data_IF_480880926407
#
_entry.id   IF_480880926407
#
_cell.length_a   1.000
_cell.length_b   1.000
_cell.length_c   1.000
_cell.angle_alpha   90.00
_cell.angle_beta   90.00
_cell.angle_gamma   90.00
#
_symmetry.space_group_name_H-M   'P 1'
#
loop_
_entity.id
_entity.type
_entity.pdbx_description
1 polymer ?
#
# COMPACT_ATOMS: atom_id res chain seq x y z
N UNK A 1 -11.46 -14.23 31.25
CA UNK A 1 -11.25 -14.54 30.24
C UNK A 1 -10.32 -15.82 29.94
N UNK A 2 -11.32 -16.78 29.44
CA UNK A 2 -10.37 -17.93 28.79
C UNK A 2 -9.58 -17.69 27.70
N UNK A 3 -8.38 -18.64 27.67
CA UNK A 3 -7.46 -18.55 27.06
C UNK A 3 -8.10 -18.96 25.33
N UNK A 4 -9.20 -20.06 25.40
CA UNK A 4 -9.82 -20.01 23.87
C UNK A 4 -10.57 -19.14 23.14
N UNK A 5 -11.29 -17.82 24.42
CA UNK A 5 -12.00 -16.77 23.85
C UNK A 5 -11.57 -16.01 23.25
N UNK A 6 -9.90 -15.62 23.83
CA UNK A 6 -8.95 -14.36 23.36
C UNK A 6 -8.62 -15.29 21.90
N UNK A 7 -7.90 -16.64 21.40
CA UNK A 7 -7.88 -17.02 20.11
C UNK A 7 -8.94 -16.54 18.91
N UNK A 8 -9.81 -17.03 19.56
CA UNK A 8 -11.31 -16.82 18.59
C UNK A 8 -11.48 -15.10 18.17
N UNK A 9 -10.94 -14.04 19.37
CA UNK A 9 -11.03 -12.77 18.54
C UNK A 9 -10.17 -12.68 17.73
N UNK A 10 -8.92 -13.49 17.66
CA UNK A 10 -7.43 -13.09 17.08
C UNK A 10 -8.06 -13.42 15.24
N UNK A 11 -8.65 -14.93 15.63
CA UNK A 11 -9.09 -15.23 14.38
C UNK A 11 -9.87 -13.95 13.47
N UNK A 12 -11.27 -13.76 14.25
CA UNK A 12 -12.00 -12.26 13.93
C UNK A 12 -11.46 -11.05 13.39
N UNK A 13 -10.34 -10.93 14.02
CA UNK A 13 -9.64 -9.21 13.56
C UNK A 13 -8.57 -9.64 12.55
N UNK A 14 -8.08 -11.36 11.97
CA UNK A 14 -7.17 -11.49 11.21
C UNK A 14 -8.19 -11.37 9.80
N UNK A 15 -9.65 -12.40 9.83
CA UNK A 15 -10.18 -12.05 8.68
C UNK A 15 -10.60 -10.67 8.07
N UNK A 16 -10.87 -9.78 9.21
CA UNK A 16 -11.16 -8.31 8.60
C UNK A 16 -10.07 -7.47 7.68
N UNK A 17 -8.79 -7.97 7.77
CA UNK A 17 -7.84 -7.54 6.87
C UNK A 17 -7.67 -7.92 5.44
N UNK A 18 -7.47 -6.88 4.53
CA UNK A 18 -7.76 -7.18 2.86
C UNK A 18 -6.52 -7.03 2.25
N UNK A 19 -6.03 -7.53 1.62
CA UNK A 19 -5.03 -7.40 0.41
C UNK A 19 -5.01 -7.45 -1.20
N UNK A 20 -4.59 -6.01 -1.48
CA UNK A 20 -5.95 -5.43 -2.52
C UNK A 20 -4.18 -4.96 -3.74
N UNK A 21 -4.27 -5.55 -4.71
CA UNK A 21 -3.27 -4.77 -5.39
C UNK A 21 -4.17 -3.83 -6.17
N UNK A 22 -4.12 -2.36 -5.85
CA UNK A 22 -4.29 -1.37 -6.49
C UNK A 22 -3.93 -1.02 -7.87
N UNK A 23 -2.75 -1.96 -7.98
CA UNK A 23 -1.83 -1.10 -9.25
C UNK A 23 -1.53 -0.19 -8.74
N UNK A 24 -1.25 1.03 -7.64
CA UNK A 24 -1.07 2.20 -7.62
C UNK A 24 -1.76 3.24 -8.08
N UNK A 25 -3.17 3.05 -8.70
CA UNK A 25 -4.00 3.63 -9.05
C UNK A 25 -4.16 5.05 -7.86
N UNK A 26 -4.12 5.39 -6.77
CA UNK A 26 -4.54 6.10 -5.53
C UNK A 26 -3.25 7.28 -5.99
N UNK A 27 -2.22 6.41 -6.96
CA UNK A 27 -0.99 7.70 -7.30
C UNK A 27 -1.42 8.64 -8.17
N UNK A 28 -2.56 8.21 -9.07
CA UNK A 28 -2.74 8.80 -10.91
C UNK A 28 -2.89 9.90 -11.01
N UNK A 29 -2.56 11.02 -11.33
CA UNK A 29 -3.16 12.72 -11.74
C UNK A 29 -4.40 12.55 -12.40
N UNK A 30 -5.41 13.13 -12.00
CA UNK A 30 -6.70 13.24 -12.30
C UNK A 30 -6.72 14.03 -13.78
N UNK A 31 -7.79 13.46 -14.71
CA UNK A 31 -7.66 13.92 -16.26
C UNK A 31 -8.94 14.77 -16.42
N UNK A 32 -9.21 15.83 -17.08
CA UNK A 32 -10.29 16.39 -16.88
C UNK A 32 -10.99 15.95 -18.51
N UNK A 33 -11.86 16.70 -18.79
CA UNK A 33 -13.04 15.49 -19.82
C UNK A 33 -12.60 15.56 -21.11
N UNK A 34 -11.56 16.44 -21.51
CA UNK A 34 -10.79 16.35 -22.81
C UNK A 34 -9.63 15.24 -22.73
N UNK A 35 -9.43 14.76 -21.70
CA UNK A 35 -8.14 13.51 -21.14
C UNK A 35 -6.82 14.35 -20.74
N UNK A 36 -6.91 15.65 -20.62
CA UNK A 36 -5.65 16.37 -20.15
C UNK A 36 -5.12 16.01 -18.76
N UNK A 37 -4.09 16.15 -18.16
CA UNK A 37 -3.70 15.77 -16.37
C UNK A 37 -4.68 17.69 -15.99
N UNK A 38 -5.29 17.06 -14.85
CA UNK A 38 -5.69 18.24 -14.64
C UNK A 38 -5.20 18.74 -13.54
N UNK A 39 -4.88 20.09 -13.35
CA UNK A 39 -3.69 21.14 -12.26
C UNK A 39 -4.39 22.59 -12.59
N UNK A 40 -3.63 22.91 -10.82
CA UNK A 40 -3.74 24.51 -11.17
C UNK A 40 -2.43 25.27 -10.78
N UNK A 41 -2.27 26.76 -11.07
CA UNK A 41 -1.01 27.04 -11.49
C UNK A 41 -1.15 28.00 -10.02
N UNK A 42 -0.31 27.89 -9.32
CA UNK A 42 0.23 28.53 -7.61
C UNK A 42 1.52 29.41 -8.03
N UNK A 43 1.84 30.52 -8.77
CA UNK A 43 2.57 31.03 -9.23
C UNK A 43 3.29 30.69 -10.07
N UNK A 44 4.21 30.34 -10.45
CA UNK A 44 5.55 29.66 -11.00
C UNK A 44 4.86 27.70 -10.89
N UNK A 45 4.43 27.49 -9.73
CA UNK A 45 4.39 25.92 -10.02
C UNK A 45 2.96 25.30 -10.54
N UNK A 46 2.83 24.62 -11.01
CA UNK A 46 2.16 23.37 -11.60
C UNK A 46 1.76 22.07 -10.35
N UNK A 47 0.62 22.58 -9.75
CA UNK A 47 -0.23 21.85 -8.69
C UNK A 47 -1.36 21.05 -9.39
N UNK A 48 -0.56 19.55 -9.38
CA UNK A 48 -1.62 18.24 -10.40
C UNK A 48 -2.79 17.85 -9.60
N UNK A 49 -3.95 17.82 -9.33
CA UNK A 49 -4.86 17.23 -9.00
C UNK A 49 -5.09 15.45 -9.26
N UNK A 50 -4.98 14.88 -8.17
CA UNK A 50 -4.90 13.31 -8.21
C UNK A 50 -6.47 12.80 -7.91
N UNK A 51 -6.27 11.55 -8.56
CA UNK A 51 -7.37 10.61 -8.39
C UNK A 51 -7.79 10.44 -6.71
N UNK A 52 -9.14 10.50 -6.31
CA UNK A 52 -9.57 10.30 -4.39
C UNK A 52 -8.66 9.19 -4.57
N UNK A 53 -8.59 8.69 -3.01
CA UNK A 53 -7.78 7.51 -2.59
C UNK A 53 -8.81 6.91 -1.99
N UNK A 54 -8.66 5.39 -1.65
CA UNK A 54 -9.93 4.61 -1.70
C UNK A 54 -10.65 5.11 -0.40
N UNK A 55 -11.91 4.44 -0.69
CA UNK A 55 -13.25 5.21 0.81
C UNK A 55 -12.37 4.66 2.05
N UNK A 56 -12.58 5.66 3.07
CA UNK A 56 -12.05 5.10 4.40
C UNK A 56 -12.70 4.27 4.72
N UNK A 57 -13.70 3.59 4.66
CA UNK A 57 -14.07 2.54 5.19
C UNK A 57 -13.04 1.51 4.87
N UNK A 58 -12.89 1.28 3.60
CA UNK A 58 -12.58 0.67 2.79
C UNK A 58 -10.64 0.54 3.28
N UNK A 59 -10.44 1.81 3.24
CA UNK A 59 -8.89 1.75 4.51
C UNK A 59 -8.88 1.09 5.22
N UNK A 60 -9.57 1.24 6.05
CA UNK A 60 -9.52 0.40 7.50
C UNK A 60 -9.27 -0.71 8.12
N UNK A 61 -9.66 -1.45 6.26
CA UNK A 61 -9.23 -2.59 6.31
C UNK A 61 -8.16 -3.19 4.96
N UNK A 62 -8.08 -2.52 4.72
CA UNK A 62 -6.99 -3.14 3.47
C UNK A 62 -5.09 -2.90 3.85
N UNK A 63 -4.67 -3.86 4.07
CA UNK A 63 -2.60 -3.39 4.48
C UNK A 63 -2.52 -2.91 2.73
N UNK A 64 -0.85 -3.02 2.91
CA UNK A 64 -0.21 -2.29 2.03
C UNK A 64 -0.07 -1.05 1.85
N UNK A 65 -1.34 -0.58 1.61
CA UNK A 65 -1.69 1.21 1.30
C UNK A 65 -0.77 1.63 2.88
N UNK A 66 0.13 2.79 2.00
CA UNK A 66 1.18 3.38 2.88
C UNK A 66 0.81 4.27 3.95
N UNK A 67 -0.55 4.59 3.66
CA UNK A 67 -1.15 5.44 5.16
C UNK A 67 -2.54 5.22 5.27
N UNK A 68 -2.53 3.95 5.86
CA UNK A 68 -3.82 3.34 6.87
C UNK A 68 -3.12 3.11 8.19
N UNK A 69 -4.63 3.13 8.82
CA UNK A 69 -4.65 2.63 10.25
C UNK A 69 -4.65 1.13 10.29
N UNK A 70 -4.86 0.48 9.31
CA UNK A 70 -4.99 -0.88 9.37
C UNK A 70 -3.12 -1.53 9.33
N UNK A 71 -2.57 -0.76 9.01
CA UNK A 71 -1.40 -1.83 9.02
C UNK A 71 -0.68 -1.35 10.25
N UNK A 72 -0.95 -0.60 11.53
CA UNK A 72 -0.58 -0.34 12.74
C UNK A 72 -1.55 -1.10 13.28
N UNK A 73 -2.94 -1.69 13.30
CA UNK A 73 -3.85 -2.48 13.84
C UNK A 73 -3.28 -3.88 13.57
N UNK A 74 -2.91 -3.99 12.09
CA UNK A 74 -1.84 -6.00 11.92
C UNK A 74 -1.02 -5.83 12.31
N UNK A 75 0.29 -5.18 12.54
CA UNK A 75 1.51 -4.67 13.59
C UNK A 75 0.94 -5.10 15.26
N UNK A 76 0.18 -4.40 15.70
CA UNK A 76 -0.13 -4.64 17.11
C UNK A 76 -1.17 -6.30 17.40
N UNK A 77 -1.83 -6.44 16.06
CA UNK A 77 -2.38 -7.85 16.19
C UNK A 77 -1.20 -9.06 16.44
N UNK A 78 -0.03 -8.91 15.73
CA UNK A 78 1.10 -9.91 15.51
C UNK A 78 1.63 -9.60 17.07
N UNK A 79 2.12 -8.20 17.84
CA UNK A 79 2.68 -8.25 19.17
C UNK A 79 1.54 -9.11 19.68
N UNK A 80 0.44 -8.85 19.85
CA UNK A 80 -0.80 -9.48 20.77
C UNK A 80 -0.61 -11.11 20.61
N UNK A 81 -0.44 -11.43 19.28
CA UNK A 81 -0.07 -13.07 18.93
C UNK A 81 1.32 -13.56 19.42
N UNK A 82 2.30 -12.72 19.30
CA UNK A 82 3.43 -13.02 20.69
C UNK A 82 2.97 -13.46 21.69
N UNK A 83 2.28 -12.12 22.16
CA UNK A 83 2.25 -12.09 23.83
C UNK A 83 1.86 -13.61 24.18
N UNK A 84 0.84 -13.92 23.75
CA UNK A 84 -0.40 -15.08 23.95
C UNK A 84 0.34 -16.43 23.52
N UNK A 85 0.96 -16.58 22.88
CA UNK A 85 2.11 -18.01 22.18
C UNK A 85 3.56 -17.76 22.36
N UNK A 86 4.29 -17.62 23.95
CA UNK A 86 5.20 -17.66 24.11
C UNK A 86 6.21 -18.27 23.42
N UNK A 87 5.61 -19.66 23.33
CA UNK A 87 6.69 -20.91 22.66
C UNK A 87 6.74 -20.06 20.99
N UNK A 88 6.06 -19.25 20.51
CA UNK A 88 6.23 -19.13 19.12
C UNK A 88 6.60 -17.24 18.70
N UNK A 89 6.70 -16.83 20.03
CA UNK A 89 6.77 -15.12 20.00
C UNK A 89 7.70 -14.82 19.22
N UNK A 90 8.99 -15.66 19.07
CA UNK A 90 10.41 -14.98 18.21
C UNK A 90 9.73 -15.40 16.69
N UNK A 91 9.30 -16.46 16.08
CA UNK A 91 8.96 -16.35 15.12
C UNK A 91 7.69 -15.44 14.10
N UNK A 92 6.79 -14.99 15.52
CA UNK A 92 5.72 -13.97 15.20
C UNK A 92 6.23 -12.25 14.76
N UNK A 93 7.52 -12.10 15.92
CA UNK A 93 8.10 -10.99 15.87
C UNK A 93 9.05 -11.08 14.74
N UNK A 94 9.55 -12.29 14.21
CA UNK A 94 10.25 -12.09 12.86
C UNK A 94 8.94 -11.69 11.59
N UNK A 95 8.18 -12.52 11.47
CA UNK A 95 7.10 -12.05 10.81
C UNK A 95 6.35 -10.67 10.70
N UNK A 96 6.38 -9.74 11.85
CA UNK A 96 6.01 -8.37 12.40
C UNK A 96 7.76 -7.58 11.57
N UNK A 97 8.11 -7.77 11.46
CA UNK A 97 9.74 -7.65 11.06
C UNK A 97 9.90 -6.91 9.72
N UNK A 98 9.11 -8.59 9.09
CA UNK A 98 9.29 -8.82 7.83
C UNK A 98 7.96 -7.45 7.28
N UNK A 99 7.26 -7.87 8.43
CA UNK A 99 5.73 -6.99 7.31
C UNK A 99 6.19 -5.12 7.52
N UNK A 100 6.60 -5.04 8.54
CA UNK A 100 7.29 -3.68 8.87
C UNK A 100 7.93 -3.06 7.55
N UNK A 101 9.19 -4.50 7.49
CA UNK A 101 10.03 -3.65 6.05
C UNK A 101 9.12 -3.88 4.78
N UNK A 102 8.52 -4.69 4.33
CA UNK A 102 7.23 -4.89 3.45
C UNK A 102 6.32 -3.53 2.98
N UNK A 103 5.80 -3.16 4.35
CA UNK A 103 5.38 -1.97 4.32
C UNK A 103 5.89 -0.81 3.95
N UNK A 104 6.97 -0.84 4.53
CA UNK A 104 8.01 0.64 4.54
C UNK A 104 8.58 0.81 2.51
N UNK A 105 8.54 -0.77 2.49
CA UNK A 105 9.26 -0.91 0.86
C UNK A 105 7.89 -0.16 -0.37
N UNK A 106 6.81 -0.42 0.59
CA UNK A 106 5.51 0.33 -0.23
C UNK A 106 5.12 1.41 -0.38
N UNK A 107 5.15 1.92 1.02
CA UNK A 107 5.95 3.42 0.61
C UNK A 107 6.99 4.45 -0.10
N UNK A 108 7.92 3.30 0.11
CA UNK A 108 9.04 4.14 -0.77
C UNK A 108 8.43 4.18 -2.68
N UNK A 109 7.92 2.67 -2.88
CA UNK A 109 7.11 3.20 -4.35
C UNK A 109 6.10 3.58 -4.78
N UNK A 110 5.50 3.97 -3.23
CA UNK A 110 4.23 4.94 -3.96
C UNK A 110 4.75 6.13 -3.86
N UNK A 111 5.79 6.67 -3.19
CA UNK A 111 6.56 8.13 -3.17
C UNK A 111 6.74 8.16 -4.59
N UNK A 112 8.03 7.30 -5.11
CA UNK A 112 8.31 6.99 -6.54
C UNK A 112 7.25 7.31 -7.50
N UNK A 113 6.18 6.95 -7.65
CA UNK A 113 5.31 6.55 -8.51
C UNK A 113 4.33 8.35 -8.39
N UNK A 114 4.25 8.45 -7.17
CA UNK A 114 3.98 10.05 -7.30
C UNK A 114 4.57 11.04 -8.28
N UNK A 115 5.88 10.83 -7.74
CA UNK A 115 6.83 11.45 -8.91
C UNK A 115 6.78 11.35 -9.87
N UNK A 116 6.68 10.02 -10.37
CA UNK A 116 6.80 9.90 -11.88
C UNK A 116 5.37 10.16 -12.28
N UNK A 117 4.51 9.84 -11.86
CA UNK A 117 2.99 10.14 -12.07
C UNK A 117 3.20 12.08 -12.50
N UNK A 118 3.32 13.12 -11.80
CA UNK A 118 3.87 14.12 -12.00
C UNK A 118 4.91 14.64 -13.27
N UNK A 119 6.17 13.69 -13.32
CA UNK A 119 7.16 13.77 -14.54
C UNK A 119 5.80 13.61 -15.98
N UNK A 120 5.20 12.41 -15.58
CA UNK A 120 4.36 12.22 -17.21
C UNK A 120 3.66 12.98 -17.00
N UNK A 121 2.75 13.61 -16.65
CA UNK A 121 1.82 15.00 -16.89
C UNK A 121 2.76 16.23 -17.84
N UNK A 122 3.92 16.33 -16.56
CA UNK A 122 4.43 17.35 -17.63
C UNK A 122 5.36 16.95 -19.25
N UNK A 123 5.50 16.12 -18.80
CA UNK A 123 6.10 15.22 -20.16
C UNK A 123 5.03 15.31 -21.51
N UNK A 124 3.71 15.41 -20.97
CA UNK A 124 2.62 15.54 -21.89
C UNK A 124 1.55 16.58 -22.04
N UNK A 125 2.17 17.66 -21.25
CA UNK A 125 1.83 19.23 -21.65
C UNK A 125 2.62 19.74 -22.48
N UNK A 126 3.95 19.00 -22.44
CA UNK A 126 5.20 19.73 -23.24
C UNK A 126 5.53 19.09 -24.53
N UNK A 127 4.26 17.94 -25.00
CA UNK A 127 4.56 17.06 -26.09
C UNK A 127 5.69 16.08 -25.97
N UNK A 128 6.87 16.05 -25.10
CA UNK A 128 7.68 14.96 -24.72
C UNK A 128 7.39 13.60 -25.12
N UNK A 129 7.16 13.33 -26.01
CA UNK A 129 6.49 11.74 -26.69
C UNK A 129 7.81 10.99 -25.92
N UNK A 130 9.05 11.25 -26.35
CA UNK A 130 10.06 10.30 -25.77
C UNK A 130 10.35 10.26 -24.65
N UNK A 131 10.18 11.20 -23.52
CA UNK A 131 10.16 11.30 -22.84
C UNK A 131 9.14 10.50 -22.12
N UNK A 132 8.04 10.93 -22.36
CA UNK A 132 6.88 10.07 -21.78
C UNK A 132 6.65 8.69 -21.97
N UNK A 133 7.17 8.13 -22.66
CA UNK A 133 7.24 6.37 -23.23
C UNK A 133 8.63 6.30 -22.42
N UNK A 134 9.85 6.65 -21.79
CA UNK A 134 10.51 6.41 -20.98
C UNK A 134 9.91 5.98 -19.56
N UNK A 135 9.01 7.25 -18.96
CA UNK A 135 8.32 7.50 -17.67
C UNK A 135 7.38 5.90 -17.87
N UNK A 136 6.84 6.12 -18.65
CA UNK A 136 5.63 5.07 -19.11
C UNK A 136 6.15 3.65 -18.96
N UNK A 137 7.41 3.40 -19.32
CA UNK A 137 7.94 1.46 -18.75
C UNK A 137 8.40 1.98 -17.45
N UNK A 138 8.96 2.96 -16.99
CA UNK A 138 9.20 3.08 -15.66
C UNK A 138 7.94 2.95 -14.82
N UNK A 139 6.88 3.63 -14.72
CA UNK A 139 5.39 3.45 -14.25
C UNK A 139 4.70 1.66 -14.12
N UNK A 140 5.11 1.00 -15.45
CA UNK A 140 5.25 -0.28 -15.61
C UNK A 140 5.95 -1.09 -14.41
N UNK A 141 7.30 -0.52 -14.59
CA UNK A 141 8.41 -1.41 -13.75
C UNK A 141 8.10 -1.24 -12.13
N UNK A 142 7.19 -0.35 -11.69
CA UNK A 142 6.72 0.25 -9.82
C UNK A 142 5.81 -0.01 -9.96
N UNK A 143 4.79 0.13 -10.93
CA UNK A 143 3.63 -0.56 -10.61
C UNK A 143 3.88 -2.80 -10.43
N UNK A 144 4.30 -3.72 -11.16
CA UNK A 144 5.00 -4.36 -10.83
C UNK A 144 5.77 -4.69 -9.62
N UNK A 145 6.55 -4.20 -9.20
CA UNK A 145 7.53 -4.29 -8.02
C UNK A 145 5.96 -4.33 -6.81
N UNK A 146 5.18 -2.92 -6.71
CA UNK A 146 4.21 -2.96 -5.40
C UNK A 146 3.31 -4.31 -5.58
N UNK A 147 2.92 -4.72 -7.23
CA UNK A 147 2.37 -5.71 -7.01
C UNK A 147 2.94 -7.09 -6.55
N UNK A 148 4.33 -6.97 -6.66
CA UNK A 148 5.20 -7.89 -6.04
C UNK A 148 5.03 -7.85 -4.34
N UNK A 149 5.12 -6.59 -3.99
CA UNK A 149 5.03 -6.36 -2.34
C UNK A 149 4.19 -6.81 -2.11
N UNK A 150 2.72 -6.81 -2.49
CA UNK A 150 1.69 -6.89 -2.28
C UNK A 150 1.45 -8.58 -2.30
N UNK A 151 1.44 -9.19 -3.12
CA UNK A 151 2.07 -10.83 -2.92
C UNK A 151 2.94 -11.19 -1.06
N UNK A 152 4.07 -10.13 -1.31
CA UNK A 152 4.32 -10.83 -0.13
C UNK A 152 4.25 -10.90 1.23
N UNK A 153 3.15 -9.65 1.15
CA UNK A 153 1.90 -9.33 2.33
C UNK A 153 0.91 -10.61 2.49
N UNK A 154 0.48 -11.37 1.14
CA UNK A 154 -0.31 -12.42 0.99
C UNK A 154 0.37 -13.10 1.63
N UNK A 155 1.64 -13.53 1.66
CA UNK A 155 2.25 -14.98 1.78
C UNK A 155 2.34 -14.70 3.11
N UNK A 156 2.72 -12.99 3.75
CA UNK A 156 3.12 -13.02 5.25
C UNK A 156 2.04 -13.45 5.94
N UNK A 157 0.80 -12.80 5.56
CA UNK A 157 -0.79 -13.00 5.82
C UNK A 157 -0.81 -14.98 6.46
N UNK A 158 -0.67 -15.67 5.10
CA UNK A 158 -0.85 -17.11 5.43
C UNK A 158 0.05 -17.34 6.54
N UNK A 159 1.31 -17.41 6.79
CA UNK A 159 2.49 -17.44 7.34
C UNK A 159 1.74 -17.27 9.20
N UNK A 160 0.90 -16.24 9.63
CA UNK A 160 0.64 -15.54 10.79
C UNK A 160 -0.87 -16.60 10.86
N UNK A 161 -1.90 -16.99 9.77
CA UNK A 161 -2.98 -17.96 9.73
C UNK A 161 -1.90 -19.33 10.86
N UNK A 162 -0.97 -19.39 10.44
CA UNK A 162 -0.69 -20.73 11.18
C UNK A 162 -0.22 -21.08 12.71
N UNK A 163 -0.29 -19.62 13.41
CA UNK A 163 -0.21 -19.41 14.73
C UNK A 163 -1.71 -19.05 15.63
N UNK A 164 -2.37 -19.38 14.61
CA UNK A 164 -3.90 -18.99 14.91
C UNK A 164 -4.57 -20.44 15.48
#
# INVERSE_FOLDING_TARGET
>A
MSFKTKIHSIEDKLSDFQIVKCRMFHESIALDAQGNPSYKRIGNDQIFDRVSLCDHNIRRKRLGCAHTGANIKFEQLLEALAENHPKYASEILELRDQFNSTISRIYTVDHEMGFLERDLAISSINNDTKEAHRLSQKKEQLVDTHDKLMEELMLLRVEVERFI
#
